data_IF_799225065567
#
_entry.id   IF_799225065567
#
_cell.length_a   1.000
_cell.length_b   1.000
_cell.length_c   1.000
_cell.angle_alpha   90.00
_cell.angle_beta   90.00
_cell.angle_gamma   90.00
#
_symmetry.space_group_name_H-M   'P 1'
#
loop_
_entity.id
_entity.type
_entity.pdbx_description
1 polymer ?
#
# COMPACT_ATOMS: atom_id res chain seq x y z
N UNK A 1 8.05 29.78 42.95
CA UNK A 1 8.25 30.30 41.93
C UNK A 1 9.86 29.10 41.40
N UNK A 2 10.66 28.31 42.39
CA UNK A 2 11.91 27.97 42.30
C UNK A 2 11.25 26.46 41.50
N UNK A 3 10.46 25.85 42.50
CA UNK A 3 10.11 24.79 41.74
C UNK A 3 9.40 24.13 40.68
N UNK A 4 8.55 25.03 40.09
CA UNK A 4 7.96 25.62 38.58
C UNK A 4 8.77 25.44 37.77
N UNK A 5 10.02 26.25 37.84
CA UNK A 5 11.14 26.72 37.39
C UNK A 5 12.18 25.27 37.37
N UNK A 6 12.40 24.26 38.26
CA UNK A 6 13.08 22.81 38.09
C UNK A 6 12.42 22.33 37.14
N UNK A 7 10.86 22.09 37.36
CA UNK A 7 10.58 21.28 36.67
C UNK A 7 10.17 21.09 35.29
N UNK A 8 10.23 22.62 35.00
CA UNK A 8 10.05 23.08 33.57
C UNK A 8 11.55 22.48 33.00
N UNK A 9 12.15 22.93 33.34
CA UNK A 9 13.78 22.72 32.95
C UNK A 9 13.73 21.17 32.82
N UNK A 10 13.61 20.43 33.72
CA UNK A 10 13.96 18.97 33.88
C UNK A 10 12.79 18.54 32.74
N UNK A 11 11.48 18.57 32.00
CA UNK A 11 11.12 18.72 31.21
C UNK A 11 11.39 18.55 30.05
N UNK A 12 11.92 20.02 29.43
CA UNK A 12 12.79 20.53 28.61
C UNK A 12 14.21 19.46 28.35
N UNK A 13 14.69 18.87 29.01
CA UNK A 13 15.81 18.36 28.94
C UNK A 13 15.64 17.22 28.43
N UNK A 14 14.35 16.12 29.00
CA UNK A 14 13.88 14.85 29.00
C UNK A 14 13.25 14.99 27.62
N UNK A 15 12.81 16.17 26.67
CA UNK A 15 12.31 16.13 25.41
C UNK A 15 13.59 16.32 24.65
N UNK A 16 14.50 16.93 24.93
CA UNK A 16 15.78 17.19 24.20
C UNK A 16 16.43 15.61 23.84
N UNK A 17 16.67 15.04 25.55
CA UNK A 17 16.75 13.59 25.29
C UNK A 17 16.33 13.19 24.27
N UNK A 18 14.71 12.85 24.23
CA UNK A 18 14.12 12.08 23.48
C UNK A 18 14.72 12.14 21.97
N UNK A 19 14.52 13.88 21.61
CA UNK A 19 14.59 14.03 20.46
C UNK A 19 16.12 13.84 19.54
N UNK A 20 16.85 13.85 20.69
CA UNK A 20 18.34 12.75 20.50
C UNK A 20 18.10 11.88 20.30
N UNK A 21 17.89 10.64 21.41
CA UNK A 21 17.91 9.48 20.83
C UNK A 21 16.84 8.98 19.85
N UNK A 22 16.19 9.50 18.96
CA UNK A 22 14.95 9.56 18.12
C UNK A 22 16.19 9.91 16.75
N UNK A 23 16.87 10.72 16.84
CA UNK A 23 17.93 10.91 15.94
C UNK A 23 19.08 9.77 16.03
N UNK A 24 19.72 9.86 16.93
CA UNK A 24 20.71 8.31 16.85
C UNK A 24 20.02 7.23 16.33
N UNK A 25 18.93 6.70 15.94
CA UNK A 25 18.02 5.19 16.00
C UNK A 25 17.83 5.42 14.42
N UNK A 26 17.41 6.84 13.93
CA UNK A 26 17.39 7.23 12.49
C UNK A 26 18.85 7.16 11.92
N UNK A 27 20.30 7.57 12.32
CA UNK A 27 21.07 7.63 11.85
C UNK A 27 21.67 5.95 12.12
N UNK A 28 21.40 5.08 12.68
CA UNK A 28 21.50 3.63 12.63
C UNK A 28 22.47 3.54 14.08
N UNK A 29 22.33 4.39 14.99
CA UNK A 29 23.41 4.62 16.15
C UNK A 29 22.86 3.51 17.19
N UNK A 30 21.87 2.35 17.06
CA UNK A 30 21.00 1.04 17.61
C UNK A 30 21.88 1.41 19.34
N UNK A 31 22.86 1.14 19.50
CA UNK A 31 23.65 0.84 20.83
C UNK A 31 23.40 2.45 21.50
N UNK A 32 24.03 3.51 21.35
CA UNK A 32 24.16 4.82 21.22
C UNK A 32 22.39 5.18 22.05
N UNK A 33 21.44 4.86 20.79
CA UNK A 33 20.16 5.17 21.24
C UNK A 33 19.71 4.52 22.27
N UNK A 34 19.98 2.90 21.98
CA UNK A 34 19.61 2.30 23.51
C UNK A 34 19.75 2.80 25.08
N UNK A 35 21.54 3.01 25.11
CA UNK A 35 21.50 3.69 26.43
C UNK A 35 21.04 4.85 26.97
N UNK A 36 20.86 5.95 25.52
CA UNK A 36 19.89 7.63 25.90
C UNK A 36 18.74 6.52 26.10
N UNK A 37 17.49 5.77 25.56
CA UNK A 37 16.63 5.70 26.00
C UNK A 37 16.23 4.81 27.59
N UNK A 38 17.34 4.22 28.20
CA UNK A 38 17.83 3.78 29.40
C UNK A 38 17.91 4.84 30.20
N UNK A 39 18.65 5.89 30.18
CA UNK A 39 18.70 7.06 30.95
C UNK A 39 17.58 7.92 31.02
N UNK A 40 16.40 8.11 29.58
CA UNK A 40 15.52 8.57 30.01
C UNK A 40 14.19 7.98 30.67
N UNK A 41 14.23 6.67 30.96
CA UNK A 41 13.55 5.77 31.34
C UNK A 41 14.25 5.39 33.09
N UNK A 42 14.71 5.98 33.49
CA UNK A 42 15.31 6.12 34.59
C UNK A 42 14.77 7.27 35.10
N UNK A 43 14.83 8.79 34.15
CA UNK A 43 14.10 10.38 34.96
C UNK A 43 12.84 10.19 34.69
N UNK A 44 12.03 9.45 34.00
CA UNK A 44 10.79 9.06 33.53
C UNK A 44 10.60 7.81 33.09
N UNK A 45 10.06 6.96 34.50
CA UNK A 45 9.55 5.37 34.32
C UNK A 45 8.41 5.15 33.31
N UNK A 46 7.75 5.98 33.11
CA UNK A 46 6.55 5.78 32.09
C UNK A 46 6.50 6.31 30.58
N UNK A 47 7.68 6.85 30.16
CA UNK A 47 7.86 7.64 29.09
C UNK A 47 7.90 6.24 28.06
N UNK A 48 6.68 6.18 27.22
CA UNK A 48 6.67 5.78 26.23
C UNK A 48 7.18 5.37 24.80
N UNK A 49 7.98 6.69 24.64
CA UNK A 49 9.11 6.94 23.73
C UNK A 49 9.94 6.10 24.07
N UNK A 50 10.38 6.13 25.10
CA UNK A 50 11.83 5.32 25.22
C UNK A 50 11.73 3.74 25.78
N UNK A 51 10.76 2.94 26.22
CA UNK A 51 9.85 1.59 26.31
C UNK A 51 10.08 1.26 24.86
N UNK A 52 9.05 2.09 23.97
CA UNK A 52 9.43 1.36 22.80
C UNK A 52 10.56 1.54 21.81
N UNK A 53 11.58 2.36 22.20
CA UNK A 53 12.72 2.40 21.80
C UNK A 53 13.68 1.22 22.35
N UNK A 54 13.34 0.78 23.55
CA UNK A 54 14.31 0.04 23.88
C UNK A 54 14.16 -1.31 23.06
N UNK A 55 12.70 -1.68 22.92
CA UNK A 55 12.27 -3.04 22.70
C UNK A 55 12.55 -2.85 21.46
N UNK A 56 12.56 -1.91 20.26
CA UNK A 56 12.93 -1.77 18.71
C UNK A 56 14.40 -2.31 18.79
N UNK A 57 15.69 -1.21 19.60
CA UNK A 57 16.60 -1.62 19.57
C UNK A 57 17.20 -3.12 19.77
N UNK A 58 16.65 -3.61 20.79
CA UNK A 58 16.70 -5.11 20.82
C UNK A 58 16.22 -5.88 19.88
N UNK A 59 15.12 -5.60 19.05
CA UNK A 59 14.51 -6.19 18.22
C UNK A 59 15.51 -6.00 16.72
N UNK A 60 16.24 -4.84 16.64
CA UNK A 60 17.15 -4.61 15.32
C UNK A 60 18.47 -4.99 15.79
N UNK A 61 18.75 -5.13 16.55
CA UNK A 61 20.30 -5.18 16.87
C UNK A 61 20.59 -6.93 16.81
N UNK A 62 20.05 -7.75 17.10
CA UNK A 62 19.96 -9.07 16.79
C UNK A 62 19.92 -9.43 15.79
N UNK A 63 19.34 -9.29 14.29
CA UNK A 63 18.79 -9.07 13.54
C UNK A 63 19.96 -8.15 11.85
N UNK A 64 20.46 -7.26 12.65
CA UNK A 64 21.69 -6.37 11.47
C UNK A 64 22.97 -7.33 11.52
N UNK A 65 23.02 -8.01 12.23
CA UNK A 65 24.23 -8.72 12.49
C UNK A 65 24.09 -10.03 11.79
N UNK A 66 22.61 -10.67 11.39
CA UNK A 66 22.96 -11.74 10.52
C UNK A 66 22.93 -11.10 8.99
N UNK A 67 22.28 -10.00 8.98
CA UNK A 67 22.44 -9.77 7.34
C UNK A 67 23.67 -9.02 6.70
N UNK A 68 24.74 -9.16 7.82
CA UNK A 68 26.26 -8.38 6.87
C UNK A 68 26.87 -9.30 6.12
N UNK A 69 27.07 -10.41 6.31
CA UNK A 69 27.98 -11.26 5.64
C UNK A 69 26.48 -11.85 4.15
N UNK A 70 26.16 -10.56 3.05
CA UNK A 70 25.75 -11.14 2.30
C UNK A 70 25.34 -9.86 0.66
N UNK A 71 25.22 -9.89 -0.43
CA UNK A 71 25.16 -9.57 -1.87
C UNK A 71 24.98 -8.03 -1.43
N UNK A 72 24.78 -7.25 -1.57
CA UNK A 72 23.87 -5.63 -1.71
C UNK A 72 22.79 -6.07 -1.95
N UNK A 73 22.46 -6.81 -3.06
CA UNK A 73 20.48 -7.12 -3.17
C UNK A 73 20.12 -7.84 -2.41
N UNK A 74 20.63 -8.79 -1.78
CA UNK A 74 20.27 -9.42 -0.92
C UNK A 74 20.07 -8.87 0.51
N UNK A 75 20.72 -8.14 0.77
CA UNK A 75 21.07 -7.43 2.30
C UNK A 75 19.90 -6.15 1.99
N UNK A 76 19.53 -5.32 0.76
CA UNK A 76 18.38 -4.58 0.50
C UNK A 76 17.09 -5.26 1.17
N UNK A 77 16.56 -6.67 0.18
CA UNK A 77 15.81 -7.54 -0.17
C UNK A 77 15.83 -7.97 1.69
N UNK A 78 16.96 -8.72 2.43
CA UNK A 78 16.47 -8.93 3.87
C UNK A 78 16.15 -8.04 4.71
N UNK A 79 16.39 -7.07 4.60
CA UNK A 79 16.05 -6.00 4.97
C UNK A 79 14.41 -5.35 5.21
N UNK A 80 14.12 -5.25 4.19
CA UNK A 80 12.61 -5.08 3.72
C UNK A 80 11.88 -6.36 4.39
N UNK A 81 12.24 -7.67 4.06
CA UNK A 81 11.44 -9.03 4.43
C UNK A 81 11.70 -8.54 5.90
N UNK A 82 12.73 -8.91 6.65
CA UNK A 82 12.35 -8.33 8.36
C UNK A 82 11.73 -7.03 8.49
N UNK A 83 11.44 -6.05 7.86
CA UNK A 83 10.31 -5.12 7.91
C UNK A 83 9.53 -5.36 8.31
N UNK A 84 8.74 -6.39 7.04
CA UNK A 84 6.89 -7.09 7.14
C UNK A 84 6.97 -7.95 8.49
N UNK A 85 7.85 -8.59 8.92
CA UNK A 85 8.40 -9.64 10.12
C UNK A 85 7.73 -8.95 10.99
N UNK A 86 8.57 -7.90 10.92
CA UNK A 86 8.35 -6.36 12.26
C UNK A 86 6.89 -5.72 12.10
N UNK A 87 6.55 -5.66 11.18
CA UNK A 87 5.20 -4.83 11.29
C UNK A 87 3.81 -5.78 11.44
N UNK A 88 4.19 -7.37 11.12
CA UNK A 88 3.28 -8.05 11.98
C UNK A 88 3.35 -8.17 13.36
N UNK A 89 4.47 -7.84 13.84
CA UNK A 89 4.87 -8.13 15.22
C UNK A 89 4.44 -6.64 15.65
N UNK A 90 4.12 -5.78 15.61
CA UNK A 90 3.91 -4.20 16.19
C UNK A 90 2.41 -4.43 16.39
N UNK A 91 1.47 -5.26 15.16
CA UNK A 91 0.12 -5.32 15.06
C UNK A 91 -0.92 -5.61 16.02
N UNK A 92 -0.10 -7.00 16.90
CA UNK A 92 -0.03 -7.05 17.94
C UNK A 92 -0.11 -6.60 19.80
N UNK A 93 0.53 -5.47 19.39
CA UNK A 93 1.09 -4.13 20.33
C UNK A 93 0.05 -3.50 20.72
N UNK A 94 -0.53 -2.87 22.08
CA UNK A 94 -1.65 -1.89 21.65
C UNK A 94 -0.86 -0.51 22.48
N UNK A 95 0.54 -0.30 22.82
CA UNK A 95 0.95 0.81 23.13
C UNK A 95 2.30 1.12 22.54
N UNK A 96 2.70 1.60 21.55
CA UNK A 96 3.86 1.57 20.87
C UNK A 96 3.73 3.40 20.13
N UNK A 97 5.01 3.71 20.52
CA UNK A 97 5.26 4.94 19.69
C UNK A 97 5.70 5.05 18.46
N UNK A 98 4.62 5.97 17.81
CA UNK A 98 4.73 6.00 15.95
C UNK A 98 6.06 6.62 15.80
N UNK A 99 6.81 7.69 16.46
CA UNK A 99 7.84 8.57 16.67
C UNK A 99 9.22 7.72 16.16
N UNK A 100 8.94 6.53 17.08
CA UNK A 100 10.20 4.98 17.16
C UNK A 100 10.29 4.86 16.02
N UNK A 101 8.92 4.08 15.29
CA UNK A 101 8.80 3.19 14.59
C UNK A 101 8.80 4.38 13.03
N UNK A 102 8.88 5.28 13.37
CA UNK A 102 9.18 5.94 11.61
C UNK A 102 10.50 6.52 11.76
N UNK A 103 11.63 6.56 12.94
CA UNK A 103 12.35 6.50 13.14
C UNK A 103 13.60 5.15 12.59
N UNK A 104 12.77 4.69 12.75
CA UNK A 104 13.83 2.76 12.68
C UNK A 104 13.27 2.68 11.16
N UNK A 105 11.86 2.90 10.72
CA UNK A 105 11.66 2.81 9.64
C UNK A 105 12.30 3.51 8.12
N UNK A 106 12.74 4.67 8.71
CA UNK A 106 13.76 5.67 8.00
C UNK A 106 15.18 4.72 8.14
N UNK A 107 15.58 4.03 9.22
CA UNK A 107 16.91 3.35 9.09
C UNK A 107 17.12 2.56 8.29
N UNK A 108 15.78 1.64 8.19
CA UNK A 108 16.14 0.37 7.98
C UNK A 108 16.04 0.83 6.29
N UNK A 109 15.04 1.54 5.69
CA UNK A 109 14.74 1.86 4.35
C UNK A 109 15.99 2.32 3.65
N UNK A 110 16.60 3.46 4.40
CA UNK A 110 17.61 4.60 3.88
C UNK A 110 18.69 3.38 3.98
N UNK A 111 18.72 2.29 4.72
CA UNK A 111 20.47 1.43 4.71
C UNK A 111 20.13 0.44 3.68
N UNK A 112 18.95 -0.04 3.38
CA UNK A 112 18.49 -1.01 2.33
C UNK A 112 18.49 0.20 0.58
N UNK A 113 18.04 1.40 0.39
CA UNK A 113 18.27 1.43 -0.21
C UNK A 113 19.87 1.98 -0.65
N UNK A 114 20.70 2.05 0.10
CA UNK A 114 21.57 2.08 -0.45
C UNK A 114 22.64 0.61 -0.73
N UNK A 115 22.38 -0.23 -0.28
CA UNK A 115 22.41 -1.76 -0.66
C UNK A 115 22.11 -1.83 -2.21
N UNK A 116 20.91 -1.20 -2.17
CA UNK A 116 20.09 -1.44 -3.81
C UNK A 116 20.74 -0.84 -4.55
N UNK A 117 21.53 0.70 -4.48
CA UNK A 117 22.03 1.60 -5.54
C UNK A 117 23.42 1.06 -5.43
N UNK A 118 23.95 0.17 -4.47
CA UNK A 118 24.97 -0.81 -4.96
C UNK A 118 25.13 -1.25 -5.76
N UNK A 119 24.10 -2.19 -5.50
CA UNK A 119 23.73 -3.34 -6.60
C UNK A 119 23.68 -3.00 -8.02
N UNK A 120 22.71 -1.90 -8.22
CA UNK A 120 22.52 -1.21 -9.51
C UNK A 120 23.95 -0.56 -10.22
N UNK A 121 24.65 0.19 -9.05
CA UNK A 121 25.94 0.46 -9.89
C UNK A 121 27.49 -0.78 -10.31
N UNK A 122 27.39 -1.83 -9.32
CA UNK A 122 27.76 -3.29 -9.94
C UNK A 122 26.93 -3.46 -10.88
N UNK A 123 25.97 -4.06 -10.93
CA UNK A 123 25.86 -4.39 -12.63
C UNK A 123 25.51 -3.63 -13.41
N UNK A 124 25.74 -4.58 -14.10
CA UNK A 124 25.34 -3.30 -16.20
C UNK A 124 24.07 -4.02 -16.19
N UNK A 125 23.12 -5.31 -16.01
CA UNK A 125 21.42 -5.18 -16.20
C UNK A 125 21.38 -4.85 -14.52
N UNK A 126 20.08 -4.22 -15.01
CA UNK A 126 19.14 -4.12 -13.65
C UNK A 126 18.00 -4.93 -13.43
N UNK A 127 17.89 -5.82 -12.42
CA UNK A 127 16.69 -6.52 -12.61
C UNK A 127 15.62 -5.65 -11.96
N UNK A 128 13.80 -6.09 -12.36
CA UNK A 128 12.75 -5.81 -11.85
C UNK A 128 12.68 -5.80 -10.71
N UNK A 129 12.97 -6.75 -10.07
CA UNK A 129 13.01 -6.79 -7.78
C UNK A 129 13.87 -6.04 -8.03
N UNK A 130 15.53 -5.63 -8.16
CA UNK A 130 15.90 -4.55 -7.73
C UNK A 130 15.43 -3.17 -7.80
N UNK A 131 14.75 -3.16 -9.02
CA UNK A 131 13.81 -1.48 -9.47
C UNK A 131 12.91 -1.51 -8.16
N UNK A 132 12.13 -2.31 -8.28
CA UNK A 132 10.80 -2.26 -7.61
C UNK A 132 11.59 -1.91 -5.72
N UNK A 133 12.20 -2.61 -4.97
CA UNK A 133 12.92 -2.53 -3.87
C UNK A 133 13.20 -1.33 -3.73
N UNK A 134 13.76 -0.72 -4.76
CA UNK A 134 14.33 0.55 -4.65
C UNK A 134 13.24 1.51 -4.47
N UNK A 135 12.50 1.57 -5.42
CA UNK A 135 11.19 2.02 -5.33
C UNK A 135 10.23 2.61 -4.09
N UNK A 136 10.25 1.54 -3.47
CA UNK A 136 9.31 1.16 -2.24
C UNK A 136 10.63 1.84 -1.12
N UNK A 137 12.04 1.72 -0.71
CA UNK A 137 12.56 2.31 -0.41
C UNK A 137 12.20 3.69 -0.36
N UNK A 138 12.94 4.77 -1.28
CA UNK A 138 12.52 5.84 -1.30
C UNK A 138 11.28 6.16 -1.20
N UNK A 139 10.07 5.43 -1.58
CA UNK A 139 8.52 5.76 -0.97
C UNK A 139 8.59 5.64 0.73
N UNK A 140 9.41 4.51 1.36
CA UNK A 140 8.80 4.49 2.37
C UNK A 140 9.79 5.58 3.42
N UNK A 141 11.02 6.22 2.43
CA UNK A 141 11.99 7.43 3.51
C UNK A 141 10.69 8.93 3.22
N UNK A 142 10.05 8.55 2.47
CA UNK A 142 9.40 10.05 1.66
C UNK A 142 9.64 10.57 0.47
N UNK A 143 10.56 10.22 -0.01
CA UNK A 143 11.17 10.77 -1.46
C UNK A 143 10.30 10.47 -2.35
N UNK A 144 8.78 10.86 -2.58
CA UNK A 144 8.43 10.28 -3.96
C UNK A 144 7.92 10.52 -4.96
N UNK A 145 9.42 11.62 -5.48
CA UNK A 145 9.85 11.82 -6.56
C UNK A 145 10.79 10.76 -7.07
N UNK A 146 11.69 10.35 -6.70
CA UNK A 146 12.28 9.16 -6.64
C UNK A 146 11.69 8.02 -6.51
N UNK A 147 10.72 7.90 -6.09
CA UNK A 147 10.08 6.58 -5.90
C UNK A 147 9.76 6.23 -7.72
N UNK A 148 8.45 7.21 -7.42
CA UNK A 148 8.08 7.51 -8.95
C UNK A 148 9.03 6.82 -10.32
N UNK A 149 10.00 7.79 -10.51
CA UNK A 149 10.93 7.49 -11.23
C UNK A 149 11.51 6.06 -11.39
N UNK A 150 11.58 5.09 -9.86
CA UNK A 150 11.73 3.67 -10.18
C UNK A 150 10.43 2.96 -10.54
N UNK A 151 9.30 3.09 -9.98
CA UNK A 151 8.75 2.62 -10.40
C UNK A 151 7.92 2.49 -12.02
N UNK A 152 7.69 3.26 -12.62
CA UNK A 152 8.14 4.38 -13.84
C UNK A 152 9.04 3.18 -14.92
N UNK A 153 9.91 2.83 -13.93
CA UNK A 153 11.38 2.30 -14.42
C UNK A 153 10.84 0.42 -14.82
N UNK A 154 10.01 0.00 -13.78
CA UNK A 154 9.66 -1.27 -13.44
C UNK A 154 9.00 -1.61 -14.49
N UNK A 155 7.70 -0.67 -14.73
CA UNK A 155 6.56 -0.85 -15.70
C UNK A 155 6.88 -0.82 -16.97
N UNK A 156 8.03 -0.09 -17.21
CA UNK A 156 8.86 -0.12 -18.49
C UNK A 156 9.18 -1.23 -19.15
N UNK A 157 10.32 -2.06 -17.98
CA UNK A 157 10.42 -3.57 -18.34
C UNK A 157 9.34 -4.11 -18.05
N UNK A 158 8.56 -4.21 -17.61
CA UNK A 158 7.52 -4.79 -17.52
C UNK A 158 5.62 -4.77 -17.12
N UNK A 159 5.30 -4.39 -18.53
CA UNK A 159 4.21 -3.66 -18.85
C UNK A 159 3.24 -4.52 -17.79
N UNK A 160 3.13 -5.45 -17.45
CA UNK A 160 2.24 -6.11 -16.56
C UNK A 160 2.22 -6.68 -15.02
N UNK A 161 3.34 -5.55 -14.61
CA UNK A 161 3.37 -5.60 -13.02
C UNK A 161 2.58 -4.81 -12.15
N UNK A 162 1.60 -5.38 -12.19
CA UNK A 162 0.33 -4.29 -11.21
C UNK A 162 0.80 -3.84 -9.91
N UNK A 163 1.63 -4.41 -9.25
CA UNK A 163 2.13 -3.76 -7.79
C UNK A 163 2.44 -3.07 -8.10
N UNK A 164 3.68 -2.53 -8.86
CA UNK A 164 4.34 -1.40 -9.54
C UNK A 164 3.58 -0.59 -9.67
N UNK A 165 2.45 -0.48 -11.03
CA UNK A 165 1.35 0.41 -11.05
C UNK A 165 0.50 0.61 -9.88
N UNK A 166 0.37 -0.05 -8.90
CA UNK A 166 -0.32 0.25 -7.55
C UNK A 166 0.55 0.48 -6.86
N UNK A 167 1.88 0.87 -6.73
CA UNK A 167 3.01 1.66 -6.19
C UNK A 167 2.94 2.89 -6.90
N UNK A 168 2.96 3.10 -7.80
CA UNK A 168 2.92 4.37 -8.30
C UNK A 168 2.15 5.07 -8.30
N UNK A 169 0.56 4.39 -8.48
CA UNK A 169 -0.74 5.68 -8.36
C UNK A 169 -0.42 6.07 -6.61
N UNK A 170 -0.31 5.17 -5.84
CA UNK A 170 0.02 5.20 -4.51
C UNK A 170 0.84 6.68 -4.63
N UNK A 171 2.35 6.45 -4.74
CA UNK A 171 3.19 7.86 -4.52
C UNK A 171 2.29 8.97 -5.28
N UNK A 172 1.63 8.56 -6.11
CA UNK A 172 1.00 9.92 -6.91
C UNK A 172 -0.09 10.38 -6.20
N UNK A 173 -0.77 10.01 -4.92
CA UNK A 173 -1.91 9.74 -4.22
C UNK A 173 -1.46 11.08 -2.93
N UNK A 174 -0.30 10.30 -2.91
CA UNK A 174 0.71 10.82 -1.49
C UNK A 174 1.16 12.32 -1.67
N UNK A 175 1.02 12.74 -3.09
CA UNK A 175 1.76 14.12 -3.43
C UNK A 175 0.38 14.75 -4.45
N UNK A 176 -0.76 14.28 -3.53
CA UNK A 176 -2.07 15.08 -4.34
C UNK A 176 -2.25 15.03 -5.23
N UNK A 177 -1.82 14.24 -6.22
CA UNK A 177 -1.95 14.25 -8.02
C UNK A 177 -3.07 12.92 -7.97
N UNK A 178 -4.45 13.11 -7.16
CA UNK A 178 -5.00 12.20 -6.79
C UNK A 178 -5.72 11.85 -8.40
N UNK A 179 -6.13 12.85 -9.32
CA UNK A 179 -6.73 12.24 -10.64
C UNK A 179 -5.24 10.77 -11.22
N UNK A 180 -4.04 11.20 -11.43
CA UNK A 180 -3.28 10.09 -11.96
C UNK A 180 -3.27 8.41 -10.63
N UNK A 181 -3.14 8.95 -9.58
CA UNK A 181 -3.47 8.15 -8.64
C UNK A 181 -4.74 6.87 -9.12
N UNK A 182 -5.71 7.97 -9.35
CA UNK A 182 -7.05 7.03 -9.65
C UNK A 182 -6.97 5.89 -10.83
N UNK A 183 -6.42 7.15 -11.80
CA UNK A 183 -6.22 6.07 -13.10
C UNK A 183 -4.90 5.04 -13.14
N UNK A 184 -4.17 5.36 -12.32
CA UNK A 184 -3.47 4.06 -12.51
C UNK A 184 -3.59 3.22 -11.21
N UNK A 185 -4.29 3.40 -10.05
CA UNK A 185 -5.07 2.36 -9.62
C UNK A 185 -5.85 1.24 -10.11
N UNK A 186 -6.77 2.16 -10.84
CA UNK A 186 -7.61 1.13 -12.07
C UNK A 186 -7.13 0.62 -12.73
N UNK A 187 -5.69 1.09 -13.11
CA UNK A 187 -5.11 0.45 -14.14
C UNK A 187 -4.63 -0.78 -13.38
N UNK A 188 -3.72 -0.72 -12.17
CA UNK A 188 -3.26 -1.83 -11.34
C UNK A 188 -4.34 -3.19 -11.55
N UNK A 189 -5.52 -2.97 -10.88
CA UNK A 189 -6.23 -3.73 -10.54
C UNK A 189 -7.42 -4.07 -11.73
N UNK A 190 -6.92 -3.88 -12.74
CA UNK A 190 -7.50 -4.28 -14.26
C UNK A 190 -6.21 -5.17 -14.46
N UNK A 191 -5.42 -5.23 -14.68
CA UNK A 191 -4.07 -5.93 -14.80
C UNK A 191 -4.02 -7.29 -13.98
N UNK A 192 -3.77 -7.31 -12.84
CA UNK A 192 -3.58 -8.34 -12.00
C UNK A 192 -4.10 -7.76 -10.85
N UNK A 193 -5.24 -7.88 -9.66
CA UNK A 193 -5.68 -7.87 -8.50
C UNK A 193 -4.53 -8.43 -7.45
N UNK A 194 -4.36 -10.08 -8.07
CA UNK A 194 -4.01 -10.48 -6.93
C UNK A 194 -2.38 -10.50 -6.46
N UNK A 195 -1.65 -9.96 -7.22
CA UNK A 195 -0.57 -9.59 -7.50
C UNK A 195 -0.22 -7.93 -6.66
N UNK A 196 -0.82 -7.29 -6.28
CA UNK A 196 -0.65 -6.34 -5.72
C UNK A 196 -0.76 -6.53 -4.18
N UNK A 197 0.32 -5.74 -3.75
CA UNK A 197 0.26 -5.91 -1.97
C UNK A 197 -0.41 -4.59 -1.41
N UNK A 198 -1.43 -4.78 -1.20
CA UNK A 198 -2.40 -3.79 -0.72
C UNK A 198 -2.14 -3.08 0.70
N UNK A 199 -1.91 -4.44 1.42
CA UNK A 199 -0.97 -3.78 3.02
C UNK A 199 -0.07 -2.68 2.91
N UNK A 200 0.28 -2.38 1.88
CA UNK A 200 1.86 -1.88 1.66
C UNK A 200 1.66 -0.51 1.13
N UNK A 201 0.02 -0.31 0.75
CA UNK A 201 -0.13 1.40 -0.37
C UNK A 201 -0.65 1.79 1.30
N UNK A 202 -0.09 3.21 1.26
CA UNK A 202 -0.30 4.63 2.13
C UNK A 202 -1.31 5.39 1.56
N UNK A 203 -1.76 5.20 0.51
CA UNK A 203 -3.12 6.38 0.00
C UNK A 203 -3.96 5.82 1.13
N UNK A 204 -5.06 7.10 1.53
CA UNK A 204 -6.10 7.05 2.27
C UNK A 204 -7.32 6.84 1.71
N UNK A 205 -7.12 7.22 0.19
CA UNK A 205 -8.27 6.65 -0.95
C UNK A 205 -8.44 5.21 -0.66
N UNK A 206 -7.53 4.19 -0.98
CA UNK A 206 -7.65 3.10 -0.71
C UNK A 206 -7.79 2.27 0.78
N UNK A 207 -7.21 3.05 1.95
CA UNK A 207 -7.72 2.83 3.22
C UNK A 207 -9.51 2.74 3.66
N UNK A 208 -9.80 4.46 3.00
CA UNK A 208 -11.17 4.60 3.18
C UNK A 208 -12.26 3.37 2.35
N UNK A 209 -11.47 3.12 0.69
CA UNK A 209 -12.23 1.72 0.56
C UNK A 209 -12.08 0.59 1.33
N UNK A 210 -10.64 0.02 1.82
CA UNK A 210 -10.59 -0.59 2.58
C UNK A 210 -11.56 -1.17 4.08
N UNK A 211 -10.93 0.52 4.18
CA UNK A 211 -12.19 0.24 5.99
C UNK A 211 -14.05 -0.24 5.26
N UNK A 212 -14.62 0.55 4.03
CA UNK A 212 -15.88 0.23 3.65
C UNK A 212 -15.76 -1.17 3.21
N UNK A 213 -15.53 -1.29 2.59
CA UNK A 213 -15.23 -3.12 2.16
C UNK A 213 -15.45 -4.00 3.48
N UNK A 214 -14.36 -3.52 4.77
CA UNK A 214 -14.66 -4.46 5.84
C UNK A 214 -15.47 -4.62 6.40
N UNK A 215 -16.32 -3.08 6.73
CA UNK A 215 -17.52 -3.09 7.15
C UNK A 215 -19.03 -3.96 6.75
N UNK A 216 -18.53 -4.29 5.25
CA UNK A 216 -19.47 -5.19 4.53
C UNK A 216 -19.38 -6.83 4.96
N UNK A 217 -18.17 -6.76 5.82
CA UNK A 217 -17.71 -8.23 5.93
C UNK A 217 -16.95 -9.39 5.10
N UNK A 218 -16.64 -8.52 4.23
CA UNK A 218 -15.39 -9.25 3.31
C UNK A 218 -14.54 -9.75 3.61
N UNK A 219 -14.27 -11.13 3.62
CA UNK A 219 -12.94 -11.35 4.03
C UNK A 219 -11.94 -10.54 3.19
N UNK A 220 -10.56 -10.48 4.28
CA UNK A 220 -9.48 -10.24 3.78
C UNK A 220 -8.59 -10.23 2.60
N UNK A 221 -8.39 -11.50 2.65
CA UNK A 221 -8.33 -12.54 1.55
C UNK A 221 -9.08 -12.26 0.09
N UNK A 222 -10.13 -11.83 0.18
CA UNK A 222 -10.62 -11.45 -1.32
C UNK A 222 -10.80 -10.11 -1.47
N UNK A 223 -10.30 -9.11 -0.85
CA UNK A 223 -10.04 -7.59 -0.74
C UNK A 223 -9.60 -6.65 -2.31
N UNK A 224 -8.29 -7.64 -2.57
CA UNK A 224 -7.99 -6.92 -3.51
C UNK A 224 -8.87 -7.44 -4.84
N UNK A 225 -9.59 -8.24 -4.90
CA UNK A 225 -10.93 -7.99 -5.59
C UNK A 225 -12.11 -7.40 -5.87
N UNK A 226 -12.39 -6.86 -4.67
CA UNK A 226 -13.80 -6.04 -4.02
C UNK A 226 -13.11 -4.34 -4.10
N UNK A 227 -12.01 -4.53 -4.43
CA UNK A 227 -11.46 -2.67 -4.12
C UNK A 227 -11.93 -1.95 -5.54
N UNK A 228 -11.36 -2.97 -6.89
CA UNK A 228 -12.04 -2.20 -7.90
C UNK A 228 -13.39 -2.23 -8.00
N UNK A 229 -14.28 -2.91 -7.75
CA UNK A 229 -15.79 -3.30 -7.44
C UNK A 229 -15.86 -1.91 -7.08
N UNK A 230 -16.21 -1.90 -5.69
CA UNK A 230 -16.51 -0.66 -5.07
C UNK A 230 -15.87 0.35 -4.97
N UNK A 231 -14.63 0.01 -5.57
CA UNK A 231 -13.74 1.57 -6.08
C UNK A 231 -14.59 2.48 -7.26
N UNK A 232 -15.40 1.82 -8.32
CA UNK A 232 -16.27 1.83 -8.80
C UNK A 232 -17.38 2.33 -8.69
N UNK A 233 -18.40 1.73 -7.91
CA UNK A 233 -19.59 2.02 -7.25
C UNK A 233 -19.46 3.26 -6.29
N UNK A 234 -18.84 3.15 -5.46
CA UNK A 234 -18.37 4.28 -4.94
C UNK A 234 -18.17 5.64 -4.93
N UNK A 235 -17.44 5.75 -6.35
CA UNK A 235 -17.11 6.92 -7.21
C UNK A 235 -16.08 7.37 -6.72
N UNK A 236 -14.78 6.35 -6.02
CA UNK A 236 -13.78 6.76 -5.56
C UNK A 236 -12.54 6.52 -7.03
N UNK A 237 -13.26 5.56 -8.04
CA UNK A 237 -12.23 5.04 -9.38
C UNK A 237 -13.20 5.79 -10.61
N UNK A 238 -13.67 7.45 -10.56
CA UNK A 238 -14.57 7.81 -10.77
C UNK A 238 -13.89 8.74 -12.76
N UNK A 239 -12.51 8.40 -12.31
CA UNK A 239 -11.70 8.90 -13.37
C UNK A 239 -11.32 7.35 -14.49
N UNK A 240 -12.08 7.45 -15.90
CA UNK A 240 -12.22 6.59 -16.77
C UNK A 240 -11.26 6.99 -17.83
N UNK A 241 -10.84 5.49 -18.27
CA UNK A 241 -9.93 5.50 -19.46
C UNK A 241 -10.46 4.94 -20.66
N UNK A 242 -10.33 5.60 -21.90
CA UNK A 242 -10.55 4.36 -22.95
C UNK A 242 -10.06 3.24 -23.33
N UNK A 243 -11.03 1.93 -23.39
CA UNK A 243 -11.04 0.62 -23.77
C UNK A 243 -9.81 0.58 -25.25
N UNK A 244 -8.88 -0.47 -25.03
CA UNK A 244 -8.49 -0.88 -26.68
C UNK A 244 -9.34 -1.44 -27.03
N UNK A 245 -9.90 -2.09 -28.38
CA UNK A 245 -10.49 -3.01 -29.12
C UNK A 245 -9.96 -4.16 -28.68
N UNK A 246 -8.86 -4.39 -28.34
CA UNK A 246 -8.11 -5.58 -28.51
C UNK A 246 -8.85 -6.11 -26.62
N UNK A 247 -8.75 -4.80 -25.85
CA UNK A 247 -8.91 -4.96 -24.39
C UNK A 247 -10.75 -5.53 -24.32
N UNK A 248 -11.05 -5.03 -24.83
CA UNK A 248 -12.78 -5.15 -24.92
C UNK A 248 -12.91 -6.87 -25.53
N UNK A 249 -12.01 -6.82 -26.37
CA UNK A 249 -12.06 -8.73 -26.95
C UNK A 249 -11.87 -9.56 -25.82
N UNK A 250 -10.75 -9.20 -25.06
CA UNK A 250 -10.47 -9.76 -23.42
C UNK A 250 -11.06 -9.91 -22.66
N UNK A 251 -12.08 -9.00 -22.09
CA UNK A 251 -12.75 -8.64 -21.24
C UNK A 251 -13.52 -9.68 -21.78
N UNK A 252 -14.05 -9.77 -22.63
CA UNK A 252 -15.42 -10.41 -23.14
C UNK A 252 -14.88 -12.02 -23.18
N UNK A 253 -13.69 -12.78 -23.58
CA UNK A 253 -13.11 -13.93 -23.42
C UNK A 253 -13.36 -13.90 -21.78
N UNK A 254 -12.83 -13.15 -20.79
CA UNK A 254 -12.96 -13.52 -19.35
C UNK A 254 -13.85 -13.90 -19.05
N UNK A 255 -15.08 -12.57 -19.26
CA UNK A 255 -16.59 -12.91 -18.89
C UNK A 255 -16.92 -14.46 -19.17
N UNK A 256 -17.04 -14.64 -20.39
CA UNK A 256 -17.16 -16.01 -20.87
C UNK A 256 -16.67 -16.82 -19.96
N UNK A 257 -15.19 -17.27 -19.93
CA UNK A 257 -14.82 -18.22 -18.87
C UNK A 257 -15.49 -18.46 -17.23
N UNK A 258 -15.57 -16.98 -16.79
CA UNK A 258 -15.93 -16.86 -15.46
C UNK A 258 -17.28 -17.24 -15.42
N UNK A 259 -18.17 -16.50 -16.32
CA UNK A 259 -19.67 -17.27 -16.26
C UNK A 259 -19.87 -18.76 -16.17
N UNK A 260 -18.81 -19.62 -16.98
CA UNK A 260 -18.99 -20.84 -17.11
C UNK A 260 -18.57 -21.71 -15.72
N UNK A 261 -17.39 -20.70 -15.08
CA UNK A 261 -16.77 -21.37 -13.83
C UNK A 261 -18.41 -21.52 -12.79
N UNK A 262 -18.55 -20.15 -12.89
CA UNK A 262 -19.57 -19.88 -11.74
C UNK A 262 -20.72 -20.73 -12.05
N UNK A 263 -21.40 -21.34 -13.42
CA UNK A 263 -22.21 -22.10 -13.61
C UNK A 263 -22.25 -23.57 -12.93
N UNK A 264 -20.45 -23.81 -13.28
CA UNK A 264 -20.23 -25.37 -12.89
C UNK A 264 -20.07 -25.50 -10.91
N UNK A 265 -19.95 -24.62 -10.81
CA UNK A 265 -19.54 -24.40 -9.36
C UNK A 265 -20.48 -24.45 -8.63
N UNK A 266 -20.11 -25.51 -7.16
CA UNK A 266 -21.50 -25.87 -6.18
C UNK A 266 -21.52 -24.77 -5.24
N UNK A 267 -20.44 -24.03 -5.15
CA UNK A 267 -20.41 -23.20 -4.05
C UNK A 267 -20.43 -21.90 -4.57
N UNK A 268 -21.11 -20.44 -4.08
CA UNK A 268 -20.92 -19.53 -4.20
C UNK A 268 -19.42 -18.93 -4.13
N UNK A 269 -18.51 -18.31 -5.02
CA UNK A 269 -17.22 -18.25 -5.14
C UNK A 269 -17.25 -16.52 -5.29
N UNK A 270 -16.93 -15.84 -4.43
CA UNK A 270 -17.38 -14.51 -4.22
C UNK A 270 -16.09 -13.90 -5.08
N UNK A 271 -14.84 -14.76 -4.63
CA UNK A 271 -13.53 -13.93 -5.71
C UNK A 271 -14.31 -13.99 -7.66
N UNK A 272 -14.47 -15.41 -7.93
CA UNK A 272 -15.19 -14.89 -9.10
C UNK A 272 -16.31 -14.33 -9.84
N UNK A 273 -17.15 -13.99 -8.35
CA UNK A 273 -18.21 -13.50 -8.31
C UNK A 273 -17.75 -11.30 -9.06
N UNK A 274 -16.71 -10.99 -7.67
CA UNK A 274 -16.01 -10.00 -7.86
C UNK A 274 -15.21 -9.80 -8.68
N UNK A 275 -14.35 -10.60 -9.32
CA UNK A 275 -13.68 -10.52 -11.19
C UNK A 275 -15.26 -10.43 -12.09
N UNK A 276 -16.15 -11.01 -12.09
CA UNK A 276 -17.31 -10.91 -13.13
C UNK A 276 -17.76 -9.60 -13.40
N UNK A 277 -18.35 -9.38 -11.84
CA UNK A 277 -18.60 -7.54 -11.63
C UNK A 277 -18.00 -6.76 -12.16
N UNK A 278 -16.75 -6.88 -11.96
CA UNK A 278 -15.38 -5.81 -12.15
C UNK A 278 -15.43 -5.51 -13.59
N UNK A 279 -15.61 -6.65 -14.46
CA UNK A 279 -15.51 -6.85 -15.80
C UNK A 279 -16.60 -6.03 -16.37
N UNK A 280 -17.93 -6.63 -15.90
CA UNK A 280 -18.95 -6.08 -16.04
C UNK A 280 -18.98 -4.12 -16.31
N UNK A 281 -18.44 -3.84 -14.60
CA UNK A 281 -18.57 -2.51 -15.07
C UNK A 281 -17.45 -1.75 -15.72
N UNK A 282 -16.39 -2.15 -16.31
CA UNK A 282 -15.64 -1.92 -17.21
C UNK A 282 -16.01 -1.95 -19.04
N UNK A 283 -16.93 -2.87 -19.29
CA UNK A 283 -17.89 -3.14 -20.45
C UNK A 283 -19.01 -2.19 -20.14
N UNK A 284 -19.84 -1.61 -19.01
CA UNK A 284 -20.59 -0.80 -18.86
C UNK A 284 -19.92 0.71 -18.80
N UNK A 285 -18.93 1.18 -18.62
CA UNK A 285 -18.13 1.95 -18.52
C UNK A 285 -17.88 2.45 -20.06
N UNK A 286 -17.15 0.91 -21.15
CA UNK A 286 -16.87 1.32 -22.29
C UNK A 286 -18.48 1.93 -23.24
N UNK A 287 -19.33 1.33 -23.01
CA UNK A 287 -20.43 1.79 -23.74
C UNK A 287 -21.21 2.71 -23.02
N UNK A 288 -21.30 3.10 -21.96
CA UNK A 288 -21.96 4.35 -21.75
C UNK A 288 -21.10 5.30 -22.15
N UNK A 289 -20.30 5.50 -22.32
CA UNK A 289 -18.88 6.61 -23.67
C UNK A 289 -19.18 6.95 -24.46
N UNK A 290 -19.80 5.53 -25.21
CA UNK A 290 -20.43 5.65 -26.84
C UNK A 290 -21.75 6.10 -26.87
N UNK A 291 -22.67 5.33 -26.36
CA UNK A 291 -24.13 5.32 -26.20
C UNK A 291 -25.02 4.88 -24.78
N UNK A 292 -25.02 6.08 -23.87
CA UNK A 292 -25.53 6.11 -22.81
C UNK A 292 -27.30 5.61 -22.29
N UNK A 293 -28.12 5.22 -23.71
CA UNK A 293 -29.00 4.82 -23.60
C UNK A 293 -29.30 2.95 -24.44
N UNK A 294 -27.72 2.80 -24.41
CA UNK A 294 -28.24 1.23 -25.31
C UNK A 294 -28.55 -0.03 -24.23
N UNK A 295 -29.18 -1.03 -24.64
CA UNK A 295 -29.70 -2.43 -24.49
C UNK A 295 -28.54 -2.61 -23.66
N UNK A 296 -27.56 -2.68 -24.14
CA UNK A 296 -26.50 -3.01 -23.43
C UNK A 296 -26.27 -2.89 -22.25
N UNK A 297 -26.03 -1.81 -22.24
CA UNK A 297 -26.42 -1.27 -20.48
C UNK A 297 -27.03 -2.05 -19.72
N UNK A 298 -28.29 -1.94 -19.89
CA UNK A 298 -29.57 -2.77 -19.09
C UNK A 298 -29.14 -3.77 -19.08
N UNK A 299 -28.74 -4.67 -20.21
CA UNK A 299 -28.47 -5.86 -19.74
C UNK A 299 -26.99 -6.26 -18.70
N UNK A 300 -26.21 -5.48 -18.81
CA UNK A 300 -24.94 -5.48 -17.99
C UNK A 300 -25.38 -5.43 -16.66
N UNK A 301 -26.51 -4.14 -16.33
CA UNK A 301 -27.22 -4.16 -14.93
C UNK A 301 -27.99 -4.95 -14.60
N UNK A 302 -28.19 -5.88 -15.09
CA UNK A 302 -29.53 -6.85 -14.94
C UNK A 302 -28.06 -8.26 -14.08
N UNK A 303 -27.31 -8.22 -15.19
CA UNK A 303 -26.34 -9.32 -14.62
C UNK A 303 -25.72 -8.74 -13.33
N UNK A 304 -25.00 -7.60 -13.26
CA UNK A 304 -25.05 -7.23 -11.93
C UNK A 304 -25.35 -7.06 -10.93
N UNK A 305 -26.98 -7.07 -10.95
CA UNK A 305 -28.41 -7.08 -10.54
C UNK A 305 -28.08 -8.16 -9.42
N UNK A 306 -27.83 -9.50 -10.78
CA UNK A 306 -28.38 -10.76 -10.24
C UNK A 306 -27.14 -11.45 -9.51
N UNK A 307 -25.95 -11.00 -9.50
CA UNK A 307 -24.55 -11.60 -8.99
C UNK A 307 -24.47 -10.50 -7.39
N UNK A 308 -24.94 -9.42 -7.14
CA UNK A 308 -24.98 -8.91 -6.02
C UNK A 308 -26.00 -7.18 -6.33
N UNK A 309 -27.17 -7.89 -5.59
CA UNK A 309 -28.20 -6.59 -5.37
C UNK A 309 -27.53 -5.46 -4.68
N UNK A 310 -26.44 -5.76 -3.72
CA UNK A 310 -25.68 -4.84 -3.14
C UNK A 310 -24.99 -3.70 -3.74
N UNK A 311 -24.11 -4.37 -4.63
CA UNK A 311 -23.54 -3.78 -5.98
C UNK A 311 -23.99 -2.90 -6.81
N UNK A 312 -24.90 -3.65 -7.45
CA UNK A 312 -26.22 -2.55 -8.32
C UNK A 312 -26.90 -1.80 -7.57
N UNK A 313 -27.45 -1.81 -6.36
CA UNK A 313 -27.63 -0.71 -5.68
C UNK A 313 -27.12 0.74 -5.41
N UNK A 314 -25.60 0.69 -4.74
CA UNK A 314 -24.15 1.77 -5.03
C UNK A 314 -24.58 1.83 -6.52
N UNK A 315 -24.30 1.53 -7.71
CA UNK A 315 -24.16 1.77 -8.92
C UNK A 315 -25.18 2.95 -9.44
N UNK A 316 -26.23 2.32 -9.02
CA UNK A 316 -28.11 3.13 -9.48
C UNK A 316 -27.42 4.43 -8.58
N UNK A 317 -27.40 4.25 -7.10
CA UNK A 317 -27.09 5.59 -6.22
C UNK A 317 -26.29 6.57 -6.75
N UNK A 318 -24.83 5.75 -7.36
CA UNK A 318 -24.03 6.59 -7.97
C UNK A 318 -24.36 7.58 -8.77
N UNK A 319 -25.11 7.30 -9.90
CA UNK A 319 -25.77 7.27 -11.12
C UNK A 319 -26.64 8.87 -10.78
N UNK A 320 -27.05 8.50 -10.18
CA UNK A 320 -28.38 9.98 -9.64
C UNK A 320 -27.43 10.89 -8.88
N UNK A 321 -26.06 10.99 -8.33
CA UNK A 321 -25.26 11.92 -7.98
C UNK A 321 -24.69 12.55 -9.24
N UNK A 322 -24.54 11.96 -10.39
CA UNK A 322 -23.26 12.23 -11.90
C UNK A 322 -24.82 13.60 -12.38
N UNK A 323 -25.44 12.85 -12.25
CA UNK A 323 -27.03 14.08 -13.46
C UNK A 323 -26.91 15.04 -12.42
N UNK A 324 -26.45 15.49 -10.69
CA UNK A 324 -26.76 16.50 -10.23
C UNK A 324 -25.36 17.54 -10.32
#
# INVERSE_FOLDING_TARGET
MNQKRKSDNNNTQVIQNMEFALSLLRDGRISDAYDLFITILNEDYSNLIAETGLKICKYWANRLSTIENNTPYNKGKMLYEEWKRFEKHLEAQKNISMKVINAIMFFVFNTALQYLKKDIQDNRIVDIPVLFLTGMSYKKIGDFSNAIIYFERVIKNDRNNSNAYANLADCYALIDEDKKAKVLFREAFFIDPFSIDIESLDSNMIHALIHQITEFKIPKDELNFWIPVYGRVLNIFNIKRDLLAVEVGKIRQEIFQLEQELYKSVSDDEITIARLINYYLWLYDYYYIKKPEDEILIELEEKIKNLSIKVYTNLKNNMIQEIK
#
